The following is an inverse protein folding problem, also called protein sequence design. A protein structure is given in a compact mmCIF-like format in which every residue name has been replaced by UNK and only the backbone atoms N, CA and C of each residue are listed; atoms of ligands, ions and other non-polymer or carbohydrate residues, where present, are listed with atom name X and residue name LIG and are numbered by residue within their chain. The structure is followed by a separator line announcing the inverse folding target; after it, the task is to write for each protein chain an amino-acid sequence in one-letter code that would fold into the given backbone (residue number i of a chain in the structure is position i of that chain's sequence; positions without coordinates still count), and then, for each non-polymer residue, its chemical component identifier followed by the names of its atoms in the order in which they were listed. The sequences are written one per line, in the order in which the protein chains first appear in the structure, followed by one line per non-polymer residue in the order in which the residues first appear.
data_IF_857633012013
#
_entry.id   IF_857633012013
#
_cell.length_a   1.000
_cell.length_b   1.000
_cell.length_c   1.000
_cell.angle_alpha   90.00
_cell.angle_beta   90.00
_cell.angle_gamma   90.00
#
_symmetry.space_group_name_H-M   'P 1'
#
loop_
_entity.id
_entity.type
_entity.pdbx_description
1 polymer ?
#
# COMPACT_ATOMS: atom_id res chain seq x y z
N UNK A 1 -22.34 -17.02 -18.56
CA UNK A 1 -22.48 -16.78 -16.96
C UNK A 1 -20.82 -17.72 -15.91
N UNK A 2 -20.27 -16.54 -16.17
CA UNK A 2 -18.36 -16.31 -15.90
C UNK A 2 -19.11 -15.99 -14.43
N UNK A 3 -17.77 -16.81 -13.54
CA UNK A 3 -17.48 -16.48 -12.03
C UNK A 3 -17.14 -15.18 -11.39
N UNK A 4 -17.84 -13.94 -12.04
CA UNK A 4 -17.42 -12.54 -11.99
C UNK A 4 -18.26 -11.83 -10.60
N UNK A 5 -19.49 -12.49 -10.27
CA UNK A 5 -20.40 -12.24 -8.93
C UNK A 5 -20.90 -13.38 -8.57
N UNK A 6 -19.31 -13.53 -7.36
CA UNK A 6 -19.39 -14.27 -6.21
C UNK A 6 -19.55 -12.77 -4.63
N UNK A 7 -20.65 -13.27 -4.29
CA UNK A 7 -21.03 -12.11 -3.39
C UNK A 7 -19.94 -12.11 -2.11
N UNK A 8 -18.90 -11.16 -1.90
CA UNK A 8 -18.15 -10.79 -1.07
C UNK A 8 -18.73 -10.51 0.00
N UNK A 9 -18.27 -11.72 1.09
CA UNK A 9 -18.47 -11.71 2.28
C UNK A 9 -17.89 -10.64 3.31
N UNK A 10 -18.81 -10.08 4.35
CA UNK A 10 -18.66 -9.21 4.93
C UNK A 10 -17.39 -10.21 5.92
N UNK A 11 -16.71 -8.82 6.66
CA UNK A 11 -15.54 -9.76 7.70
C UNK A 11 -16.62 -9.92 8.81
N UNK A 12 -15.85 -10.89 9.71
CA UNK A 12 -17.04 -11.82 10.39
C UNK A 12 -17.19 -11.04 11.30
N UNK A 13 -16.39 -9.97 12.13
CA UNK A 13 -16.71 -9.14 13.06
C UNK A 13 -17.68 -7.98 12.88
N UNK A 14 -17.64 -7.96 11.40
CA UNK A 14 -18.80 -6.67 11.23
C UNK A 14 -20.07 -7.51 11.06
N UNK A 15 -20.17 -8.75 10.60
CA UNK A 15 -21.18 -9.48 11.06
C UNK A 15 -22.13 -9.62 12.10
N UNK A 16 -21.17 -10.10 12.96
CA UNK A 16 -21.80 -10.32 14.48
C UNK A 16 -22.13 -8.76 15.21
N UNK A 17 -21.33 -7.97 14.74
CA UNK A 17 -21.85 -6.42 15.37
C UNK A 17 -23.09 -5.86 14.59
N UNK A 18 -23.32 -6.20 13.36
CA UNK A 18 -24.81 -6.06 12.82
C UNK A 18 -25.86 -7.38 13.41
N UNK A 19 -25.38 -8.34 13.76
CA UNK A 19 -26.55 -9.11 14.35
C UNK A 19 -27.06 -8.83 16.56
N UNK A 20 -25.46 -8.08 16.72
CA UNK A 20 -25.66 -7.80 17.93
C UNK A 20 -26.84 -6.45 18.22
N UNK A 21 -27.43 -5.24 16.89
CA UNK A 21 -27.76 -4.47 17.19
C UNK A 21 -29.59 -4.39 17.42
N UNK A 22 -29.96 -3.56 18.00
CA UNK A 22 -31.10 -3.66 18.75
C UNK A 22 -32.46 -3.70 17.61
N UNK A 23 -31.80 -2.56 16.49
CA UNK A 23 -33.28 -2.98 15.61
C UNK A 23 -32.74 -3.51 14.14
N UNK A 24 -33.31 -4.58 14.08
CA UNK A 24 -33.37 -6.20 13.23
C UNK A 24 -33.24 -5.27 11.50
N UNK A 25 -34.36 -4.10 11.46
CA UNK A 25 -34.33 -3.51 10.13
C UNK A 25 -33.60 -2.38 9.83
N UNK A 26 -33.18 -1.85 10.63
CA UNK A 26 -31.95 -0.84 10.19
C UNK A 26 -30.42 -1.44 10.33
N UNK A 27 -30.14 -3.09 11.21
CA UNK A 27 -28.88 -3.72 10.57
C UNK A 27 -28.94 -4.64 9.17
N UNK A 28 -30.56 -4.64 8.52
CA UNK A 28 -30.68 -5.21 7.22
C UNK A 28 -30.21 -4.02 6.46
N UNK A 29 -30.58 -3.00 6.80
CA UNK A 29 -30.15 -1.62 5.79
C UNK A 29 -28.71 -1.96 6.10
N UNK A 30 -27.86 -1.72 6.96
CA UNK A 30 -26.72 -1.43 6.76
C UNK A 30 -25.63 -2.52 6.52
N UNK A 31 -26.33 -3.71 6.33
CA UNK A 31 -25.80 -5.07 5.87
C UNK A 31 -25.69 -4.55 4.33
N UNK A 32 -26.63 -4.46 3.70
CA UNK A 32 -27.05 -4.08 2.29
C UNK A 32 -26.12 -2.82 1.77
N UNK A 33 -26.16 -1.86 2.24
CA UNK A 33 -25.05 -0.73 2.32
C UNK A 33 -23.25 -1.25 2.58
N UNK A 34 -23.12 -2.26 3.75
CA UNK A 34 -21.47 -2.76 3.30
C UNK A 34 -21.22 -3.78 2.72
N UNK A 35 -22.30 -4.41 2.03
CA UNK A 35 -22.36 -5.71 1.10
C UNK A 35 -22.01 -4.74 -0.42
N UNK A 36 -22.59 -3.81 -0.55
CA UNK A 36 -22.38 -2.83 -1.81
C UNK A 36 -21.22 -2.27 -1.81
N UNK A 37 -20.28 -2.14 -0.25
CA UNK A 37 -19.39 -1.52 -0.09
C UNK A 37 -17.81 -2.11 -0.96
N UNK A 38 -18.47 -3.61 0.17
CA UNK A 38 -17.35 -4.30 -0.10
C UNK A 38 -16.90 -4.87 -1.70
N UNK A 39 -18.55 -4.74 -2.00
CA UNK A 39 -18.28 -4.86 -3.71
C UNK A 39 -17.29 -4.03 -4.42
N UNK A 40 -17.84 -2.92 -4.30
CA UNK A 40 -17.32 -1.81 -4.55
C UNK A 40 -15.43 -1.58 -4.42
N UNK A 41 -15.33 -1.98 -3.01
CA UNK A 41 -13.52 -2.01 -2.88
C UNK A 41 -13.05 -3.24 -4.13
N UNK A 42 -13.91 -4.23 -3.77
CA UNK A 42 -13.42 -5.15 -4.60
C UNK A 42 -12.83 -5.19 -5.89
N UNK A 43 -13.79 -4.66 -6.46
CA UNK A 43 -13.95 -3.79 -8.34
C UNK A 43 -12.91 -3.07 -8.12
N UNK A 44 -13.27 -1.95 -7.30
CA UNK A 44 -12.15 -0.91 -7.38
C UNK A 44 -10.98 -1.12 -7.23
N UNK A 45 -10.34 -2.62 -6.78
CA UNK A 45 -9.27 -3.16 -6.33
C UNK A 45 -8.08 -3.47 -7.82
N UNK A 46 -6.92 -3.32 -8.08
CA UNK A 46 -6.05 -3.98 -9.14
C UNK A 46 -6.39 -3.56 -10.40
N UNK A 47 -6.12 -2.67 -10.78
CA UNK A 47 -5.89 -2.03 -11.95
C UNK A 47 -4.74 -2.37 -12.19
N UNK A 48 -4.46 -3.14 -13.21
CA UNK A 48 -3.19 -4.31 -13.69
C UNK A 48 -2.66 -2.80 -14.66
N UNK A 49 -2.09 -1.71 -14.14
CA UNK A 49 -1.39 -1.09 -15.32
C UNK A 49 -0.25 -1.28 -16.09
N UNK A 50 0.15 -2.59 -15.98
CA UNK A 50 1.51 -3.12 -16.59
C UNK A 50 0.79 -3.01 -18.36
N UNK A 51 -0.23 -3.79 -18.63
CA UNK A 51 -0.96 -3.50 -19.78
C UNK A 51 -1.02 -2.35 -20.47
N UNK A 52 -1.13 -1.16 -20.00
CA UNK A 52 -1.12 -0.70 -20.75
C UNK A 52 -0.04 0.82 -20.36
N UNK A 53 1.04 0.21 -19.87
CA UNK A 53 2.61 0.14 -19.69
C UNK A 53 3.28 -0.16 -21.47
N UNK A 54 3.68 1.42 -22.08
CA UNK A 54 4.55 1.18 -23.59
C UNK A 54 6.37 0.94 -22.95
N UNK A 55 6.52 0.31 -24.18
CA UNK A 55 8.09 0.28 -23.62
C UNK A 55 9.14 1.84 -24.09
N UNK A 56 8.14 2.46 -24.46
CA UNK A 56 8.58 3.51 -25.07
C UNK A 56 7.68 4.98 -24.13
N UNK A 57 8.10 5.72 -23.86
CA UNK A 57 7.68 6.90 -23.11
C UNK A 57 7.38 8.21 -24.10
N UNK A 58 7.62 8.16 -25.48
CA UNK A 58 7.55 9.30 -26.77
C UNK A 58 6.27 9.29 -27.24
N UNK A 59 5.06 8.00 -27.04
CA UNK A 59 4.13 8.10 -27.61
C UNK A 59 3.38 9.42 -26.63
N UNK A 60 2.88 10.48 -27.72
CA UNK A 60 1.21 11.33 -27.00
C UNK A 60 0.05 9.97 -26.92
N UNK A 61 -0.85 10.53 -26.12
CA UNK A 61 -1.96 9.83 -26.23
C UNK A 61 -2.87 9.78 -27.39
N UNK A 62 -2.09 8.52 -27.88
CA UNK A 62 -2.61 8.45 -28.90
C UNK A 62 -4.92 8.35 -28.71
N UNK A 63 -5.24 8.34 -29.55
CA UNK A 63 -7.34 8.10 -29.55
C UNK A 63 -7.48 6.38 -28.89
N UNK A 64 -6.23 5.91 -29.41
CA UNK A 64 -6.32 4.33 -29.17
C UNK A 64 -6.24 4.24 -27.56
N UNK A 65 -5.15 4.82 -26.71
CA UNK A 65 -5.24 4.68 -25.03
C UNK A 65 -6.61 5.15 -24.56
N UNK A 66 -7.16 6.35 -25.17
CA UNK A 66 -8.69 6.80 -24.42
C UNK A 66 -9.61 5.76 -24.72
N UNK A 67 -10.04 5.15 -25.84
CA UNK A 67 -10.44 4.13 -26.06
C UNK A 67 -10.49 2.64 -25.27
N UNK A 68 -8.91 2.22 -24.82
CA UNK A 68 -8.88 1.92 -24.08
C UNK A 68 -9.11 1.50 -22.54
N UNK A 69 -8.66 3.36 -22.36
CA UNK A 69 -9.28 3.46 -21.12
C UNK A 69 -10.45 3.87 -20.33
N UNK A 70 -11.51 4.23 -21.38
CA UNK A 70 -12.73 4.87 -21.36
C UNK A 70 -13.49 3.73 -20.69
N UNK A 71 -13.67 1.84 -21.07
CA UNK A 71 -14.42 1.42 -20.05
C UNK A 71 -13.68 1.04 -18.80
N UNK A 72 -12.82 1.36 -18.37
CA UNK A 72 -11.86 1.12 -16.93
C UNK A 72 -12.71 2.34 -16.13
N UNK A 73 -12.60 4.07 -16.53
CA UNK A 73 -13.29 4.79 -16.42
C UNK A 73 -14.75 5.00 -16.25
N UNK A 74 -15.33 4.07 -16.97
CA UNK A 74 -16.84 4.35 -16.95
C UNK A 74 -17.44 2.77 -15.87
N UNK A 75 -16.63 1.90 -15.65
CA UNK A 75 -16.91 1.33 -14.87
C UNK A 75 -16.26 1.72 -13.58
N UNK A 76 -15.45 2.19 -13.10
CA UNK A 76 -14.92 2.84 -11.79
C UNK A 76 -16.11 3.75 -11.81
N UNK A 77 -16.45 4.52 -12.06
CA UNK A 77 -17.53 5.30 -11.94
C UNK A 77 -19.32 4.45 -11.59
N UNK A 78 -19.28 3.46 -12.50
CA UNK A 78 -20.09 2.77 -12.20
C UNK A 78 -20.40 1.59 -10.87
N UNK A 79 -19.44 1.17 -10.67
CA UNK A 79 -18.93 0.76 -9.65
C UNK A 79 -19.76 1.61 -8.35
N UNK A 80 -18.33 2.53 -8.11
CA UNK A 80 -19.68 3.94 -7.27
C UNK A 80 -20.65 4.69 -6.90
N UNK A 81 -21.18 4.52 -8.44
CA UNK A 81 -22.82 4.82 -8.61
C UNK A 81 -23.77 3.84 -7.94
N UNK A 82 -23.16 2.45 -8.17
CA UNK A 82 -24.15 1.42 -7.53
C UNK A 82 -24.01 1.48 -5.85
N UNK A 83 -22.79 1.61 -5.32
CA UNK A 83 -23.01 2.26 -3.93
C UNK A 83 -24.05 3.02 -3.86
N UNK A 84 -23.89 4.36 -4.22
CA UNK A 84 -24.58 5.62 -3.94
C UNK A 84 -26.01 4.95 -4.37
N UNK A 85 -26.54 4.49 -5.18
CA UNK A 85 -27.93 4.31 -5.16
C UNK A 85 -28.18 3.06 -3.90
N UNK A 86 -27.50 2.44 -3.20
CA UNK A 86 -27.98 1.34 -2.34
C UNK A 86 -27.99 1.97 -1.37
N UNK A 87 -27.28 3.22 -0.70
CA UNK A 87 -27.29 3.63 0.00
C UNK A 87 -28.56 4.77 0.20
N UNK A 88 -29.05 5.55 -1.19
CA UNK A 88 -29.90 6.49 -1.33
C UNK A 88 -31.48 5.85 -0.62
N UNK A 89 -30.87 4.69 -1.29
CA UNK A 89 -32.52 3.66 -0.87
C UNK A 89 -32.79 3.16 0.29
N UNK A 90 -31.78 2.71 0.69
CA UNK A 90 -31.95 2.17 2.36
C UNK A 90 -31.53 3.55 3.23
N UNK A 91 -31.07 4.95 3.07
CA UNK A 91 -31.18 5.79 3.96
C UNK A 91 -31.83 6.71 3.28
N UNK A 92 -32.91 7.26 2.91
CA UNK A 92 -33.70 8.26 2.48
C UNK A 92 -33.22 9.47 3.49
N UNK A 93 -33.22 10.57 3.01
CA UNK A 93 -32.61 11.83 3.64
C UNK A 93 -33.96 12.13 5.13
N UNK A 94 -35.29 11.67 5.13
CA UNK A 94 -36.05 12.20 6.00
C UNK A 94 -36.60 11.25 7.03
N UNK A 95 -35.47 9.85 6.87
CA UNK A 95 -35.71 8.78 8.21
C UNK A 95 -35.73 9.52 9.06
N UNK A 96 -36.73 9.91 10.28
CA UNK A 96 -36.69 10.10 11.79
C UNK A 96 -35.87 8.87 12.29
N UNK A 97 -34.64 8.98 12.88
CA UNK A 97 -33.62 8.18 13.37
C UNK A 97 -33.05 9.10 14.77
N UNK A 98 -32.91 8.67 15.63
CA UNK A 98 -32.37 9.15 17.13
C UNK A 98 -31.34 7.96 17.38
N UNK A 99 -30.70 9.22 18.22
CA UNK A 99 -28.73 8.14 19.27
C UNK A 99 -28.37 7.63 18.07
N UNK A 100 -27.94 6.24 18.25
CA UNK A 100 -26.63 6.19 17.31
C UNK A 100 -26.92 5.58 15.89
N UNK A 101 -28.50 5.98 15.84
CA UNK A 101 -29.18 5.37 14.47
C UNK A 101 -28.61 6.36 13.49
N UNK A 102 -29.17 7.78 14.06
CA UNK A 102 -28.90 9.05 13.07
C UNK A 102 -27.35 9.19 13.20
N UNK A 103 -26.55 9.14 13.98
CA UNK A 103 -25.52 9.16 13.66
C UNK A 103 -25.02 8.81 12.29
N UNK A 104 -25.19 7.16 12.72
CA UNK A 104 -24.42 6.56 11.68
C UNK A 104 -25.03 7.17 10.14
N UNK A 105 -26.59 6.90 10.42
CA UNK A 105 -27.20 7.83 9.29
C UNK A 105 -26.56 8.81 8.75
N UNK A 106 -26.37 9.49 9.30
CA UNK A 106 -25.31 10.90 9.24
C UNK A 106 -23.69 10.88 8.37
N UNK A 107 -23.34 10.25 9.03
CA UNK A 107 -21.53 9.42 8.44
C UNK A 107 -22.48 8.60 7.38
N UNK A 108 -23.06 7.99 6.89
CA UNK A 108 -23.19 7.58 5.34
C UNK A 108 -23.82 8.85 4.05
N UNK A 109 -24.78 9.66 4.73
CA UNK A 109 -24.80 10.45 4.10
C UNK A 109 -23.40 11.45 3.60
N UNK A 110 -23.34 11.76 4.71
CA UNK A 110 -21.82 12.76 4.54
C UNK A 110 -20.89 12.41 3.22
N UNK A 111 -20.55 10.53 3.73
CA UNK A 111 -19.55 9.83 2.51
C UNK A 111 -20.39 10.13 1.39
N UNK A 112 -21.72 9.73 0.81
CA UNK A 112 -22.14 9.66 -0.31
C UNK A 112 -21.68 10.88 -0.77
N UNK A 113 -22.05 11.83 -0.22
CA UNK A 113 -22.25 13.63 -1.13
C UNK A 113 -20.78 13.74 -1.38
N UNK A 114 -20.04 13.22 -0.72
CA UNK A 114 -18.22 13.51 -0.66
C UNK A 114 -17.98 12.22 -2.13
N UNK A 115 -18.63 11.30 -2.02
CA UNK A 115 -18.32 10.36 -2.92
C UNK A 115 -19.01 10.60 -4.12
N UNK A 116 -20.02 11.38 -4.42
CA UNK A 116 -20.77 12.35 -5.35
C UNK A 116 -20.05 12.92 -6.15
N UNK A 117 -19.55 14.19 -5.06
CA UNK A 117 -18.25 15.10 -5.93
C UNK A 117 -17.37 14.63 -5.96
N UNK A 118 -16.76 13.72 -5.76
CA UNK A 118 -15.55 13.24 -6.71
C UNK A 118 -15.72 12.68 -7.51
N UNK A 119 -16.80 12.00 -8.11
CA UNK A 119 -17.59 11.12 -9.37
C UNK A 119 -17.36 12.17 -10.31
N UNK A 120 -17.94 13.72 -9.78
CA UNK A 120 -18.22 14.79 -10.77
C UNK A 120 -16.40 14.81 -11.04
N UNK A 121 -15.85 15.83 -10.21
CA UNK A 121 -14.26 15.78 -10.21
C UNK A 121 -13.44 14.75 -10.88
N UNK A 122 -13.63 13.49 -11.20
CA UNK A 122 -13.23 12.48 -12.11
C UNK A 122 -13.92 13.09 -13.68
N UNK A 123 -14.88 13.23 -13.57
CA UNK A 123 -15.63 13.68 -14.70
C UNK A 123 -15.19 14.67 -15.74
N UNK A 124 -14.66 15.84 -14.53
CA UNK A 124 -14.00 17.21 -15.08
C UNK A 124 -12.85 16.94 -15.70
N UNK A 125 -11.84 16.01 -14.78
CA UNK A 125 -10.96 15.41 -15.17
C UNK A 125 -10.25 15.17 -16.65
N UNK A 126 -11.02 13.97 -16.75
CA UNK A 126 -11.47 13.22 -17.97
C UNK A 126 -12.00 14.40 -19.11
N UNK A 127 -12.37 15.42 -18.82
CA UNK A 127 -12.57 16.31 -19.98
C UNK A 127 -11.58 17.11 -19.97
N UNK A 128 -10.20 16.96 -19.07
CA UNK A 128 -9.64 17.88 -19.20
C UNK A 128 -8.05 17.45 -20.52
N UNK A 129 -7.83 18.11 -21.83
CA UNK A 129 -7.02 18.03 -22.74
C UNK A 129 -5.55 17.34 -21.93
N UNK A 130 -5.07 18.87 -21.20
CA UNK A 130 -3.93 17.91 -20.60
C UNK A 130 -3.88 16.79 -19.71
N UNK A 131 -4.90 16.32 -19.48
CA UNK A 131 -5.11 14.91 -18.57
C UNK A 131 -5.04 13.88 -19.75
N UNK A 132 -6.21 14.19 -20.67
CA UNK A 132 -6.38 12.70 -21.77
C UNK A 132 -5.32 13.34 -23.25
N UNK A 133 -3.92 13.94 -23.20
CA UNK A 133 -3.24 14.09 -23.70
C UNK A 133 -1.78 13.17 -23.28
N UNK A 134 -1.49 13.34 -22.87
CA UNK A 134 -0.60 12.34 -21.84
C UNK A 134 -0.91 11.02 -20.91
N UNK A 135 -0.29 9.73 -21.74
CA UNK A 135 -0.71 8.54 -21.30
C UNK A 135 0.37 8.00 -19.47
N UNK A 136 0.33 8.79 -19.12
CA UNK A 136 1.36 8.37 -18.26
C UNK A 136 0.41 9.86 -16.85
N UNK A 137 -0.44 10.85 -17.30
CA UNK A 137 -1.02 11.33 -16.54
C UNK A 137 -2.31 11.07 -16.39
N UNK A 138 -2.90 10.33 -17.47
CA UNK A 138 -4.43 10.02 -17.34
C UNK A 138 -4.36 8.36 -16.50
N UNK A 139 -3.43 7.40 -16.79
CA UNK A 139 -3.15 6.56 -15.91
C UNK A 139 -2.74 6.78 -14.05
N UNK A 140 -2.26 8.26 -14.11
CA UNK A 140 -2.23 8.50 -12.64
C UNK A 140 -3.20 9.09 -12.05
N UNK A 141 -4.27 9.88 -12.78
CA UNK A 141 -5.52 10.27 -12.55
C UNK A 141 -6.55 8.95 -12.17
N UNK A 142 -6.50 8.15 -12.57
CA UNK A 142 -7.54 7.04 -13.08
C UNK A 142 -7.66 6.11 -11.20
N UNK A 143 -5.69 6.27 -11.56
CA UNK A 143 -4.87 4.83 -10.29
C UNK A 143 -5.59 6.14 -8.88
N UNK A 144 -5.80 7.47 -9.04
CA UNK A 144 -5.47 8.56 -7.97
C UNK A 144 -7.05 8.15 -7.48
N UNK A 145 -7.68 8.39 -8.50
CA UNK A 145 -9.26 8.14 -7.88
C UNK A 145 -9.71 7.35 -7.42
N UNK A 146 -9.44 5.78 -7.96
CA UNK A 146 -9.74 4.32 -7.66
C UNK A 146 -9.39 4.09 -6.53
N UNK A 147 -7.95 4.91 -5.59
CA UNK A 147 -7.08 4.76 -4.26
C UNK A 147 -8.58 5.77 -3.54
N UNK A 148 -8.86 6.84 -3.97
CA UNK A 148 -9.24 7.54 -3.10
C UNK A 148 -10.85 7.19 -2.70
N UNK A 149 -11.62 7.03 -3.86
CA UNK A 149 -12.71 6.28 -3.82
C UNK A 149 -12.46 4.75 -2.71
N UNK A 150 -11.92 3.97 -2.94
CA UNK A 150 -11.51 3.00 -1.63
C UNK A 150 -11.52 2.73 -0.43
N UNK A 151 -10.80 4.58 -0.23
CA UNK A 151 -10.16 4.71 1.01
C UNK A 151 -11.71 5.18 1.28
N UNK A 152 -12.03 6.06 0.66
CA UNK A 152 -13.33 7.08 1.14
C UNK A 152 -14.44 5.61 1.46
N UNK A 153 -14.96 4.63 0.29
CA UNK A 153 -15.89 3.85 1.13
C UNK A 153 -15.53 2.74 2.12
N UNK A 154 -13.76 2.82 2.80
CA UNK A 154 -13.57 2.42 3.80
C UNK A 154 -13.51 2.83 5.13
N UNK A 155 -13.19 4.06 4.73
CA UNK A 155 -13.96 4.79 5.77
C UNK A 155 -15.45 5.26 6.00
N UNK A 156 -16.52 5.17 5.28
CA UNK A 156 -17.98 5.00 5.16
C UNK A 156 -17.83 3.84 6.31
N UNK A 157 -17.82 2.79 5.81
CA UNK A 157 -17.86 1.25 6.63
C UNK A 157 -17.40 1.59 7.89
N UNK A 158 -16.03 1.87 8.12
CA UNK A 158 -15.54 1.86 9.31
C UNK A 158 -16.37 2.71 10.28
N UNK A 159 -16.36 4.17 10.03
CA UNK A 159 -16.74 5.03 10.82
C UNK A 159 -18.58 4.96 11.20
N UNK A 160 -19.07 4.56 10.28
CA UNK A 160 -20.62 4.13 9.89
C UNK A 160 -21.04 2.54 11.31
N UNK A 161 -19.96 2.14 11.20
CA UNK A 161 -19.91 1.09 12.51
C UNK A 161 -20.25 1.15 13.85
N UNK A 162 -18.33 1.77 13.95
CA UNK A 162 -17.44 2.77 15.28
C UNK A 162 -18.61 3.09 16.02
N UNK A 163 -19.83 3.52 15.70
CA UNK A 163 -20.54 4.67 16.43
C UNK A 163 -21.19 3.10 17.71
N UNK A 164 -21.42 1.98 17.08
CA UNK A 164 -22.11 1.18 17.98
C UNK A 164 -21.28 -0.46 18.34
N UNK A 165 -19.72 0.46 18.55
CA UNK A 165 -18.93 -0.71 19.71
C UNK A 165 -17.38 0.17 19.29
N UNK A 166 -16.69 -0.52 20.22
CA UNK A 166 -15.33 -0.44 19.86
C UNK A 166 -14.69 -1.95 18.82
N UNK A 167 -13.91 -0.95 17.55
CA UNK A 167 -13.34 -1.99 16.69
C UNK A 167 -12.27 -1.20 16.05
N UNK A 168 -11.13 -2.45 15.56
CA UNK A 168 -10.61 -2.01 14.72
C UNK A 168 -10.96 -1.61 13.11
N UNK A 169 -10.33 -1.21 12.11
CA UNK A 169 -10.03 -1.00 10.93
C UNK A 169 -9.95 -2.88 10.13
N UNK A 170 -8.91 -2.90 10.47
CA UNK A 170 -8.64 -4.36 9.89
C UNK A 170 -10.02 -5.44 10.25
N UNK A 171 -10.87 -5.61 11.50
CA UNK A 171 -12.29 -6.44 11.49
C UNK A 171 -13.14 -6.09 10.58
N UNK A 172 -13.21 -4.55 10.61
CA UNK A 172 -14.23 -3.98 9.87
C UNK A 172 -14.68 -3.87 8.36
N UNK A 173 -13.41 -3.31 8.16
CA UNK A 173 -13.14 -2.74 6.61
C UNK A 173 -12.81 -4.01 5.56
N UNK A 174 -14.19 -4.26 4.61
CA UNK A 174 -13.71 -4.64 3.63
C UNK A 174 -12.35 -4.99 2.96
N UNK A 175 -11.42 -5.82 2.81
CA UNK A 175 -9.99 -5.87 1.66
C UNK A 175 -9.22 -4.80 2.60
N UNK A 176 -9.17 -4.53 3.85
CA UNK A 176 -8.34 -4.24 4.20
C UNK A 176 -6.86 -4.73 4.40
N UNK A 177 -6.91 -6.09 4.82
CA UNK A 177 -5.72 -6.98 4.96
C UNK A 177 -5.14 -7.53 4.60
N UNK A 178 -6.03 -7.09 2.82
CA UNK A 178 -4.81 -7.75 1.72
C UNK A 178 -4.53 -6.66 1.41
N UNK A 179 -4.68 -5.23 1.50
CA UNK A 179 -4.08 -3.75 1.19
C UNK A 179 -2.80 -3.54 1.96
N UNK A 180 -3.47 -3.81 3.02
CA UNK A 180 -1.82 -3.69 3.83
C UNK A 180 -1.05 -4.58 3.65
N UNK A 181 -1.41 -5.85 3.47
CA UNK A 181 -0.12 -6.82 3.04
C UNK A 181 0.57 -6.63 1.62
N UNK A 182 -0.37 -5.86 0.75
CA UNK A 182 0.03 -5.56 -0.51
C UNK A 182 0.80 -4.40 -0.30
N UNK A 183 0.52 -3.16 -0.11
CA UNK A 183 1.58 -2.13 0.64
C UNK A 183 3.02 -2.45 1.68
N UNK A 184 2.63 -3.14 2.21
CA UNK A 184 3.34 -3.83 2.55
C UNK A 184 5.06 -4.63 2.01
N UNK A 185 3.79 -5.10 1.29
CA UNK A 185 5.04 -5.92 0.08
C UNK A 185 5.62 -4.98 -0.62
N UNK A 186 4.96 -3.63 -1.13
CA UNK A 186 5.73 -2.84 -2.35
C UNK A 186 6.65 -2.39 -1.22
N UNK A 187 6.32 -1.45 -0.38
CA UNK A 187 7.56 -1.07 1.08
C UNK A 187 8.40 -1.68 0.78
N UNK A 188 8.33 -3.45 1.08
CA UNK A 188 9.69 -3.81 1.65
C UNK A 188 10.29 -4.61 0.42
N UNK A 189 9.87 -4.32 -0.91
CA UNK A 189 10.79 -5.34 -1.93
C UNK A 189 11.71 -3.47 -2.66
N UNK A 190 10.79 -2.19 -2.65
CA UNK A 190 11.46 -1.39 -2.72
C UNK A 190 12.49 -1.07 -1.80
N UNK A 191 12.59 -1.01 -0.56
CA UNK A 191 13.65 -0.99 0.47
C UNK A 191 14.81 -1.62 -0.04
N UNK A 192 14.62 -3.06 -0.39
CA UNK A 192 15.71 -4.17 -0.52
C UNK A 192 16.33 -3.76 -2.21
N UNK A 193 15.23 -3.20 -3.05
CA UNK A 193 15.48 -2.63 -4.25
C UNK A 193 16.54 -1.91 -4.08
N UNK A 194 16.78 -0.48 -3.19
CA UNK A 194 17.19 0.47 -3.10
C UNK A 194 18.70 0.08 -2.35
N UNK A 195 18.62 -0.77 -1.25
CA UNK A 195 19.90 -1.42 -1.13
C UNK A 195 20.62 -1.78 -1.88
N UNK A 196 20.25 -2.56 -3.21
CA UNK A 196 20.80 -3.17 -3.60
C UNK A 196 21.49 -2.44 -5.01
N UNK A 197 20.87 -1.13 -5.39
CA UNK A 197 21.59 -0.28 -6.43
C UNK A 197 22.42 0.64 -5.90
N UNK A 198 21.91 1.06 -4.14
CA UNK A 198 23.07 1.72 -3.56
C UNK A 198 24.92 1.12 -3.18
N UNK A 199 24.58 -0.07 -3.29
CA UNK A 199 26.02 -1.26 -3.17
C UNK A 199 26.12 -1.33 -4.92
N UNK A 200 25.12 -1.24 -5.65
CA UNK A 200 25.59 -0.93 -7.21
C UNK A 200 26.35 0.23 -7.90
N UNK A 201 25.66 1.40 -7.36
CA UNK A 201 26.36 2.70 -7.31
C UNK A 201 27.62 2.53 -7.02
N UNK A 202 27.87 2.11 -5.73
CA UNK A 202 29.63 2.28 -4.98
C UNK A 202 30.42 1.39 -5.91
N UNK A 203 30.34 0.42 -6.07
CA UNK A 203 31.14 -0.53 -7.24
C UNK A 203 30.85 0.09 -8.60
N UNK A 204 30.37 0.92 -9.45
CA UNK A 204 30.41 1.66 -10.30
C UNK A 204 31.56 2.21 -10.26
N UNK A 205 31.29 3.03 -8.94
CA UNK A 205 32.23 4.22 -8.97
C UNK A 205 33.49 4.20 -8.61
N UNK A 206 34.05 2.64 -7.94
CA UNK A 206 35.00 2.54 -7.83
C UNK A 206 35.46 1.43 -8.32
N UNK A 207 35.16 0.94 -9.96
CA UNK A 207 35.28 0.10 -10.94
C UNK A 207 36.23 0.71 -11.66
N UNK A 208 37.22 -0.41 -12.75
CA UNK A 208 37.56 0.21 -13.77
C UNK A 208 36.96 -0.11 -14.88
N UNK A 209 37.92 0.48 -16.18
CA UNK A 209 36.93 0.47 -17.36
C UNK A 209 36.72 -1.32 -17.65
N UNK A 210 37.55 -1.56 -17.57
CA UNK A 210 36.44 -3.41 -18.08
C UNK A 210 35.43 -3.99 -17.52
N UNK A 211 35.44 -3.45 -16.69
CA UNK A 211 34.51 -3.87 -15.45
C UNK A 211 32.64 -3.45 -15.96
N UNK A 212 32.75 -2.12 -16.48
CA UNK A 212 31.87 -1.30 -16.78
C UNK A 212 30.46 -2.15 -17.19
N UNK A 213 30.93 -2.81 -18.09
CA UNK A 213 30.02 -3.50 -19.05
C UNK A 213 28.98 -4.71 -18.17
N UNK A 214 29.94 -5.37 -17.67
CA UNK A 214 29.14 -6.46 -16.07
C UNK A 214 28.35 -5.54 -15.03
N UNK A 215 28.95 -4.60 -14.60
CA UNK A 215 27.57 -4.07 -13.54
C UNK A 215 27.20 -2.70 -14.39
N UNK A 216 26.47 -2.63 -15.65
CA UNK A 216 25.34 -1.70 -16.29
C UNK A 216 24.23 -3.10 -16.83
N UNK A 217 24.94 -4.70 -17.31
CA UNK A 217 23.66 -5.49 -16.89
C UNK A 217 23.64 -5.87 -15.76
N UNK A 218 24.09 -6.11 -14.64
CA UNK A 218 23.49 -6.44 -13.28
C UNK A 218 22.89 -5.34 -12.91
N UNK A 219 22.85 -3.94 -12.79
CA UNK A 219 22.00 -3.20 -13.02
C UNK A 219 20.66 -3.03 -13.81
N UNK A 220 20.89 -3.58 -14.78
CA UNK A 220 19.46 -4.16 -15.96
C UNK A 220 19.11 -4.95 -15.24
N UNK A 221 19.81 -6.14 -15.00
CA UNK A 221 18.94 -7.34 -14.18
C UNK A 221 18.32 -7.00 -13.16
N UNK A 222 18.74 -6.29 -12.63
CA UNK A 222 17.85 -6.14 -11.20
C UNK A 222 16.88 -5.30 -11.08
N UNK A 223 16.90 -4.24 -12.32
CA UNK A 223 15.41 -3.72 -13.21
C UNK A 223 14.68 -4.61 -13.48
N UNK A 224 15.03 -5.86 -14.17
CA UNK A 224 14.08 -6.23 -14.74
C UNK A 224 13.32 -7.39 -13.78
N UNK A 225 13.95 -7.67 -12.87
CA UNK A 225 13.74 -8.78 -12.12
C UNK A 225 12.89 -7.79 -10.96
N UNK A 226 12.76 -6.66 -10.66
CA UNK A 226 11.89 -5.81 -10.37
C UNK A 226 10.53 -5.66 -10.88
N UNK A 227 10.89 -5.44 -11.91
CA UNK A 227 9.72 -5.50 -12.82
C UNK A 227 8.09 -6.11 -13.35
N UNK A 228 8.64 -7.90 -12.75
CA UNK A 228 8.34 -8.97 -12.58
C UNK A 228 7.46 -9.15 -11.25
N UNK A 229 7.84 -7.99 -10.42
CA UNK A 229 7.46 -8.98 -8.81
C UNK A 229 6.19 -8.04 -9.13
N UNK A 230 5.24 -8.11 -7.68
CA UNK A 230 3.82 -7.74 -7.26
C UNK A 230 4.09 -6.23 -6.96
N UNK A 231 5.06 -6.09 -6.68
CA UNK A 231 5.54 -4.71 -6.10
C UNK A 231 5.77 -3.65 -6.80
N UNK A 232 6.16 -3.86 -8.36
CA UNK A 232 5.80 -3.20 -9.45
C UNK A 232 4.76 -2.43 -9.85
N UNK A 233 3.82 -3.67 -9.92
CA UNK A 233 2.38 -3.58 -10.09
C UNK A 233 1.84 -2.68 -9.26
N UNK A 234 1.72 -2.28 -8.04
CA UNK A 234 1.56 -1.50 -6.68
C UNK A 234 2.10 -0.28 -6.95
N UNK A 235 2.98 -0.16 -7.46
CA UNK A 235 3.92 1.46 -8.37
C UNK A 235 2.88 2.23 -8.81
N UNK A 236 3.23 3.65 -8.52
CA UNK A 236 2.33 4.83 -9.00
C UNK A 236 2.50 4.90 -10.51
N UNK A 237 1.79 5.46 -11.63
CA UNK A 237 2.16 5.34 -12.76
C UNK A 237 3.37 6.27 -13.05
N UNK A 238 3.60 7.89 -12.46
CA UNK A 238 4.30 8.49 -12.57
C UNK A 238 6.20 7.71 -12.06
N UNK A 239 5.87 7.09 -11.71
CA UNK A 239 6.55 6.00 -11.09
C UNK A 239 7.47 5.02 -11.79
N UNK A 240 6.38 4.27 -12.22
CA UNK A 240 6.78 3.15 -13.78
C UNK A 240 7.46 3.91 -14.67
N UNK A 241 6.92 5.51 -15.21
CA UNK A 241 7.60 6.85 -15.99
C UNK A 241 8.84 6.24 -16.05
N UNK A 242 9.69 6.64 -14.65
CA UNK A 242 11.08 6.78 -14.65
C UNK A 242 11.68 5.77 -14.75
N UNK A 243 11.02 4.78 -14.33
CA UNK A 243 11.89 3.54 -14.27
C UNK A 243 11.78 2.95 -15.68
N UNK A 244 10.59 3.00 -16.72
CA UNK A 244 10.90 2.85 -18.24
C UNK A 244 11.86 4.04 -18.71
N UNK A 245 11.64 4.81 -17.98
CA UNK A 245 13.03 5.77 -18.84
C UNK A 245 14.13 5.52 -18.56
N UNK A 246 14.73 5.05 -17.38
CA UNK A 246 15.95 4.74 -16.87
C UNK A 246 16.19 3.44 -17.53
N UNK A 247 15.53 2.26 -17.86
CA UNK A 247 15.69 0.97 -18.28
C UNK A 247 16.16 1.51 -19.77
N UNK A 248 15.35 2.59 -20.39
CA UNK A 248 15.79 2.84 -21.53
C UNK A 248 17.07 3.11 -22.06
N UNK A 249 17.52 4.17 -21.12
CA UNK A 249 19.15 4.50 -21.22
C UNK A 249 20.25 3.65 -20.35
N UNK A 250 19.44 2.79 -19.84
CA UNK A 250 20.79 1.67 -19.14
C UNK A 250 21.03 0.64 -19.87
N UNK A 251 19.82 -0.11 -20.89
CA UNK A 251 19.63 -1.01 -22.12
C UNK A 251 21.14 -0.85 -23.26
N UNK A 252 20.97 0.19 -23.68
CA UNK A 252 21.98 0.51 -24.70
C UNK A 252 23.56 0.24 -23.91
N UNK A 253 23.85 0.79 -22.75
CA UNK A 253 24.80 0.59 -21.91
C UNK A 253 25.30 -0.82 -21.49
N UNK A 254 24.23 -1.19 -21.21
CA UNK A 254 24.61 -2.95 -20.88
C UNK A 254 24.52 -3.73 -21.64
N UNK A 255 24.81 -3.50 -23.12
CA UNK A 255 25.24 -4.25 -24.38
C UNK A 255 26.30 -3.51 -24.93
N UNK A 256 26.74 -2.51 -24.72
CA UNK A 256 27.93 -1.62 -25.02
C UNK A 256 29.12 -2.75 -24.63
N UNK A 257 30.28 -3.37 -25.27
CA UNK A 257 32.04 -3.83 -24.42
C UNK A 257 32.10 -2.63 -23.43
N UNK A 258 32.60 -1.55 -24.25
CA UNK A 258 32.79 -0.62 -22.86
C UNK A 258 32.08 0.54 -22.78
N UNK A 259 30.99 0.74 -22.44
CA UNK A 259 30.45 1.75 -21.59
C UNK A 259 31.10 2.66 -21.06
N UNK A 260 30.70 4.25 -21.53
CA UNK A 260 31.56 5.38 -20.80
C UNK A 260 30.86 5.29 -19.30
N UNK A 261 31.99 5.56 -18.30
CA UNK A 261 31.94 5.30 -16.83
C UNK A 261 31.35 6.56 -16.34
N UNK A 262 31.23 7.73 -16.88
CA UNK A 262 30.67 8.83 -16.32
C UNK A 262 29.19 8.71 -16.85
N UNK A 263 29.07 7.90 -17.89
CA UNK A 263 27.26 7.66 -18.47
C UNK A 263 26.68 6.60 -17.08
N UNK A 264 27.64 5.50 -17.41
CA UNK A 264 26.89 4.54 -16.47
C UNK A 264 26.75 5.10 -14.82
N UNK A 265 27.58 5.72 -14.72
CA UNK A 265 27.33 6.58 -12.70
C UNK A 265 26.06 7.44 -13.15
N UNK A 266 26.06 8.12 -13.83
CA UNK A 266 24.79 9.53 -14.11
C UNK A 266 23.35 8.67 -13.93
N UNK A 267 23.32 7.39 -14.74
CA UNK A 267 22.24 6.53 -14.85
C UNK A 267 21.81 5.67 -13.78
N UNK A 268 22.86 5.13 -13.10
CA UNK A 268 22.96 4.35 -11.49
C UNK A 268 22.60 5.49 -10.72
N UNK A 269 23.46 6.54 -10.40
CA UNK A 269 22.86 7.71 -9.51
C UNK A 269 21.39 7.95 -9.06
N UNK A 270 20.91 8.38 -10.76
CA UNK A 270 19.20 8.88 -11.20
C UNK A 270 18.72 8.01 -11.08
N UNK A 271 19.26 6.49 -10.96
CA UNK A 271 18.20 5.30 -10.48
C UNK A 271 18.56 5.09 -8.86
N UNK A 272 19.28 5.10 -8.25
CA UNK A 272 19.45 5.28 -6.64
C UNK A 272 18.37 6.46 -6.03
N UNK A 273 18.70 7.61 -6.85
CA UNK A 273 17.62 8.76 -6.54
C UNK A 273 16.38 8.62 -6.47
N UNK A 274 16.30 7.31 -7.42
CA UNK A 274 14.53 7.30 -8.10
C UNK A 274 13.88 6.40 -6.76
N UNK A 275 14.68 5.41 -6.57
CA UNK A 275 14.19 4.50 -5.96
C UNK A 275 14.38 4.44 -4.20
N UNK A 276 14.90 5.39 -3.79
CA UNK A 276 15.06 6.53 -2.65
C UNK A 276 13.32 7.39 -2.56
N UNK A 277 13.03 7.86 -4.10
CA UNK A 277 12.12 8.50 -4.04
C UNK A 277 10.65 7.92 -3.59
N UNK A 278 10.78 6.33 -4.28
CA UNK A 278 9.62 5.23 -4.10
C UNK A 278 9.52 5.00 -2.40
N UNK A 279 10.05 5.77 -2.02
CA UNK A 279 9.78 5.53 -0.26
C UNK A 279 8.51 6.27 0.46
N UNK A 280 8.00 7.31 -0.59
CA UNK A 280 6.96 7.44 -0.61
C UNK A 280 6.23 6.49 -0.15
N UNK A 281 6.05 5.59 -0.82
CA UNK A 281 5.26 4.48 -0.42
C UNK A 281 4.75 4.50 1.33
N UNK A 282 5.56 5.14 2.19
CA UNK A 282 5.66 4.72 3.38
C UNK A 282 4.18 6.28 3.98
N UNK A 283 4.13 6.83 3.33
CA UNK A 283 3.38 8.00 3.25
C UNK A 283 1.06 7.61 2.74
N UNK A 284 1.29 6.33 2.69
CA UNK A 284 0.22 5.81 2.53
C UNK A 284 -1.05 5.70 3.82
N UNK A 285 -1.89 6.12 3.43
CA UNK A 285 -2.20 5.97 5.02
C UNK A 285 -2.72 4.69 5.61
N UNK A 286 -2.78 3.91 4.70
CA UNK A 286 -3.12 2.31 5.49
C UNK A 286 -1.93 1.62 6.04
N UNK A 287 -0.55 2.18 5.68
CA UNK A 287 0.70 1.72 6.37
C UNK A 287 0.47 2.53 7.36
N UNK A 288 1.03 3.70 7.29
CA UNK A 288 0.57 5.11 8.84
C UNK A 288 -0.55 4.52 9.84
N UNK A 289 -1.23 4.24 9.29
CA UNK A 289 -2.08 3.17 10.38
C UNK A 289 -1.70 1.92 10.86
N UNK A 290 -1.35 0.83 10.31
CA UNK A 290 -0.83 -0.02 10.36
C UNK A 290 0.73 0.14 11.17
N UNK A 291 1.41 1.20 10.91
CA UNK A 291 2.52 0.83 11.69
C UNK A 291 2.57 1.60 12.89
N UNK A 292 1.56 2.00 13.09
CA UNK A 292 1.32 2.67 14.28
C UNK A 292 1.01 1.67 15.88
N UNK A 293 -0.14 0.90 14.64
CA UNK A 293 -0.90 -0.67 15.75
C UNK A 293 0.49 -1.39 16.12
N UNK A 294 1.23 -1.48 14.95
CA UNK A 294 2.58 -2.78 15.05
C UNK A 294 3.62 -1.84 16.07
N UNK A 295 3.84 -0.70 15.81
CA UNK A 295 4.71 -0.03 17.00
C UNK A 295 3.98 -0.27 18.35
N UNK A 296 2.82 0.07 18.97
CA UNK A 296 1.88 0.22 19.96
C UNK A 296 2.30 -1.21 20.69
N UNK A 297 2.05 -2.48 19.70
CA UNK A 297 2.06 -3.61 19.84
C UNK A 297 3.26 -4.19 19.98
N UNK A 298 4.20 -3.52 19.47
CA UNK A 298 5.68 -4.00 19.72
C UNK A 298 6.43 -3.72 21.18
N UNK A 299 5.85 -2.25 21.25
CA UNK A 299 6.24 -1.64 23.03
C UNK A 299 6.08 -2.49 23.80
N UNK A 300 4.44 -2.51 23.90
CA UNK A 300 4.11 -3.31 25.29
C UNK A 300 4.70 -5.20 24.99
N UNK A 301 5.28 -5.44 24.37
CA UNK A 301 5.21 -6.88 24.45
C UNK A 301 7.31 -6.33 24.62
N UNK A 302 7.78 -5.73 24.68
CA UNK A 302 9.50 -5.12 24.71
C UNK A 302 9.19 -4.48 26.35
N UNK A 303 8.54 -4.06 26.86
CA UNK A 303 8.21 -3.39 28.21
C UNK A 303 7.88 -4.89 28.95
N UNK A 304 7.02 -5.74 28.60
CA UNK A 304 6.89 -6.96 29.48
C UNK A 304 8.31 -7.71 29.55
N UNK A 305 8.70 -7.74 28.46
CA UNK A 305 9.95 -9.18 28.14
C UNK A 305 11.16 -8.04 28.99
N UNK A 306 10.98 -7.16 28.80
CA UNK A 306 12.40 -6.25 29.67
C UNK A 306 12.03 -6.62 31.38
N UNK A 307 10.53 -6.25 32.13
CA UNK A 307 10.48 -7.00 33.03
C UNK A 307 10.14 -8.19 33.36
N UNK A 308 10.63 -8.96 32.72
CA UNK A 308 10.94 -10.69 32.77
C UNK A 308 12.76 -10.69 32.33
N UNK A 309 13.56 -9.94 32.05
CA UNK A 309 14.78 -10.42 31.71
C UNK A 309 15.58 -11.35 33.10
N UNK A 310 15.26 -10.74 33.69
CA UNK A 310 16.35 -11.13 34.97
C UNK A 310 15.54 -12.36 35.73
N UNK A 311 14.20 -12.29 35.84
CA UNK A 311 12.99 -13.39 36.61
C UNK A 311 12.93 -14.71 35.91
N UNK A 312 13.20 -14.43 34.42
CA UNK A 312 12.27 -15.14 33.80
C UNK A 312 12.91 -14.87 31.92
N UNK A 313 14.24 -15.28 31.95
CA UNK A 313 14.45 -14.97 30.46
C UNK A 313 14.26 -16.05 29.29
N UNK A 314 13.85 -17.02 29.33
CA UNK A 314 13.46 -18.16 28.57
C UNK A 314 12.21 -17.02 27.87
N UNK A 315 10.95 -16.91 28.88
CA UNK A 315 9.55 -16.31 28.77
C UNK A 315 10.04 -14.67 28.00
N UNK A 316 11.00 -14.08 28.43
CA UNK A 316 11.38 -12.84 27.73
C UNK A 316 11.97 -12.95 26.35
N UNK A 317 12.85 -13.87 26.36
CA UNK A 317 13.52 -14.24 25.13
C UNK A 317 12.11 -14.35 23.79
N UNK A 318 11.56 -15.52 24.33
CA UNK A 318 10.01 -15.75 23.65
C UNK A 318 9.16 -14.29 23.43
N UNK A 319 9.06 -13.67 23.73
CA UNK A 319 8.21 -12.26 23.81
C UNK A 319 9.12 -11.80 22.62
N UNK A 320 10.59 -11.21 23.27
CA UNK A 320 11.84 -10.65 22.28
C UNK A 320 11.14 -11.30 20.88
N UNK A 321 11.51 -12.73 20.59
CA UNK A 321 11.01 -12.92 19.48
C UNK A 321 9.43 -12.54 18.72
N UNK A 322 8.66 -13.15 19.08
CA UNK A 322 7.23 -11.80 19.08
C UNK A 322 7.22 -11.08 18.74
N UNK A 323 7.84 -10.12 19.16
CA UNK A 323 7.78 -8.75 19.00
C UNK A 323 8.55 -8.42 17.82
N UNK A 324 9.39 -9.10 17.19
CA UNK A 324 10.47 -9.00 16.16
C UNK A 324 9.68 -9.72 15.18
N UNK A 325 8.58 -10.60 15.33
CA UNK A 325 8.32 -11.03 14.25
C UNK A 325 6.77 -10.00 14.12
N UNK A 326 6.33 -9.62 14.83
CA UNK A 326 5.47 -8.49 14.51
C UNK A 326 5.85 -7.07 14.07
N UNK A 327 7.41 -6.97 14.19
CA UNK A 327 8.02 -5.84 13.74
C UNK A 327 8.55 -6.24 12.42
N UNK A 328 8.59 -7.01 11.74
CA UNK A 328 8.33 -7.16 10.40
C UNK A 328 7.74 -6.67 10.11
N UNK A 329 6.54 -6.55 10.23
CA UNK A 329 5.69 -5.56 9.24
C UNK A 329 6.20 -3.71 9.19
N UNK A 330 7.23 -4.03 9.66
CA UNK A 330 7.92 -2.34 9.59
C UNK A 330 8.78 -2.25 8.55
N UNK A 331 9.23 -3.51 7.76
CA UNK A 331 10.13 -3.82 7.34
C UNK A 331 9.99 -2.85 5.96
N UNK A 332 11.21 -2.11 5.82
CA UNK A 332 11.33 -0.82 4.67
C UNK A 332 10.65 0.49 5.33
N UNK A 333 10.14 0.84 6.18
CA UNK A 333 10.17 1.51 6.86
C UNK A 333 10.98 2.60 7.33
N UNK A 334 12.19 2.06 7.41
CA UNK A 334 13.89 2.74 7.93
C UNK A 334 15.00 1.76 8.54
N UNK A 335 16.25 2.19 7.73
CA UNK A 335 17.28 1.02 7.29
C UNK A 335 18.12 0.52 8.51
N UNK A 336 18.31 0.88 9.53
CA UNK A 336 18.52 0.30 10.70
C UNK A 336 17.90 -0.29 11.21
N UNK A 337 16.38 -0.29 11.49
CA UNK A 337 15.35 -1.11 11.74
C UNK A 337 15.34 -2.33 10.76
N UNK A 338 15.49 -1.98 9.87
CA UNK A 338 15.89 -3.38 8.15
C UNK A 338 16.94 -4.09 8.55
N UNK A 339 18.06 -3.54 9.19
CA UNK A 339 19.20 -4.25 9.38
C UNK A 339 18.94 -5.22 10.52
N UNK A 340 18.42 -4.71 11.33
CA UNK A 340 18.05 -5.51 12.65
C UNK A 340 17.18 -6.25 12.10
N UNK A 341 15.78 -6.55 11.30
CA UNK A 341 14.78 -7.59 10.74
C UNK A 341 15.50 -8.43 10.42
N UNK A 342 15.89 -8.11 9.41
CA UNK A 342 16.62 -9.14 8.62
C UNK A 342 17.76 -10.23 9.57
N UNK A 343 18.89 -9.47 10.41
CA UNK A 343 19.24 -10.49 11.27
C UNK A 343 18.15 -11.22 12.31
N UNK A 344 17.49 -10.83 12.67
CA UNK A 344 16.00 -11.40 13.27
C UNK A 344 15.48 -12.62 12.90
N UNK A 345 15.58 -12.45 11.70
CA UNK A 345 14.89 -13.22 10.62
C UNK A 345 15.65 -14.61 10.79
N UNK A 346 16.70 -14.22 10.57
CA UNK A 346 18.39 -15.92 10.84
C UNK A 346 18.53 -16.23 12.36
N UNK A 347 18.25 -15.34 13.03
CA UNK A 347 18.54 -15.54 14.84
C UNK A 347 17.78 -16.41 15.16
N UNK A 348 17.99 -17.51 16.10
CA UNK A 348 17.14 -18.21 17.26
C UNK A 348 16.92 -17.02 18.20
N UNK A 349 16.34 -15.62 18.05
CA UNK A 349 16.02 -15.11 18.96
C UNK A 349 15.17 -15.33 20.51
N UNK A 350 14.28 -16.16 20.94
CA UNK A 350 14.40 -17.17 21.72
C UNK A 350 15.01 -18.16 22.27
N UNK A 351 16.35 -18.35 22.12
CA UNK A 351 17.36 -18.60 22.40
C UNK A 351 18.50 -17.83 23.18
N UNK A 352 17.88 -16.80 23.28
CA UNK A 352 18.93 -15.51 23.43
C UNK A 352 18.90 -15.65 25.59
N UNK A 353 20.20 -15.51 25.86
CA UNK A 353 20.11 -15.38 27.71
C UNK A 353 21.02 -14.16 27.37
N UNK A 354 20.76 -13.29 29.28
CA UNK A 354 21.70 -12.71 30.00
C UNK A 354 21.68 -11.37 29.02
N UNK A 355 22.95 -10.96 29.10
CA UNK A 355 23.22 -9.96 28.87
C UNK A 355 22.80 -9.65 26.69
N UNK A 356 23.46 -10.53 26.55
CA UNK A 356 22.65 -10.86 24.99
C UNK A 356 21.06 -10.41 24.95
N UNK A 357 20.48 -10.91 25.58
CA UNK A 357 18.77 -10.91 25.80
C UNK A 357 18.76 -9.49 25.89
N UNK A 358 19.29 -8.81 27.27
CA UNK A 358 19.03 -7.65 27.27
C UNK A 358 19.51 -6.35 26.31
N UNK A 359 20.59 -6.73 25.71
CA UNK A 359 21.19 -5.65 24.91
C UNK A 359 20.22 -5.65 23.80
N UNK A 360 19.75 -7.01 22.96
CA UNK A 360 18.57 -7.48 22.16
C UNK A 360 17.36 -6.61 22.14
N UNK A 361 16.94 -6.50 23.14
CA UNK A 361 15.53 -6.08 24.05
C UNK A 361 16.08 -4.21 23.74
N UNK A 362 17.03 -3.93 24.60
CA UNK A 362 17.59 -2.37 23.79
C UNK A 362 17.14 -1.93 22.94
N UNK A 363 18.15 -2.35 21.92
CA UNK A 363 19.05 -2.21 20.54
C UNK A 363 17.10 -2.04 20.20
N UNK A 364 16.28 -3.09 20.22
CA UNK A 364 14.79 -2.49 19.14
C UNK A 364 14.09 -2.09 19.98
N UNK A 365 14.43 -1.92 21.36
CA UNK A 365 13.47 -0.29 21.54
C UNK A 365 13.76 0.66 21.48
N UNK A 366 15.21 1.35 21.39
CA UNK A 366 15.91 2.00 20.39
C UNK A 366 15.67 2.63 19.14
N UNK A 367 15.70 1.23 18.28
CA UNK A 367 14.97 1.27 17.23
C UNK A 367 13.28 1.88 17.23
N UNK A 368 12.78 1.13 17.69
CA UNK A 368 10.96 1.35 17.88
C UNK A 368 11.08 2.94 18.33
N UNK A 369 11.92 3.32 19.10
CA UNK A 369 11.92 5.20 19.93
C UNK A 369 12.24 5.91 18.55
N UNK A 370 12.87 5.40 17.70
CA UNK A 370 13.29 6.25 16.86
C UNK A 370 12.63 6.61 15.40
N UNK A 371 11.60 5.35 15.32
CA UNK A 371 10.48 5.66 14.73
C UNK A 371 9.11 6.77 14.92
N UNK A 372 9.40 6.70 16.13
CA UNK A 372 8.09 7.83 16.46
C UNK A 372 8.36 9.11 16.48
N UNK A 373 9.50 9.65 16.12
CA UNK A 373 9.69 10.98 15.90
C UNK A 373 9.95 11.61 14.53
N UNK A 374 9.88 10.67 13.90
CA UNK A 374 9.51 11.35 12.48
C UNK A 374 8.31 11.02 11.78
#
# INVERSE_FOLDING_TARGET
MSAENAPVALAPRLEQLLQSLPDPAFAGRLRQVYTAAAQAIARLSDMDLVKYETDSTESGADLSLWEEMAPVIRDTVMDVNVLLNVIREQFPVQAKAQGKIQESSAVLQEAMSQLAQEITQLGEAMRNPSVVSDRWTLLSEVQRFRSAFREHIGNLVYSSISVFGDVSRKETVPGYESEVKAAMTVRAVVADLGRIIAVRLAKVRDAGPTDMQAYAQQAQNELDAFGRTAAYRGLRAQDKRHIIELRGRLGPLATMAAPPKDELVAVVEALDTLVRSLSAVNQRQVLILNDREVWAACGVRLERAMGLVDSDPATAARILAEAAAIGQSLYGRESNMDAFLRKARKASLNTLTGPELRATLEQLQGLLANLGLM
#
